data_IF_571134798299
#
_entry.id   IF_571134798299
#
_cell.length_a   1.000
_cell.length_b   1.000
_cell.length_c   1.000
_cell.angle_alpha   90.00
_cell.angle_beta   90.00
_cell.angle_gamma   90.00
#
_symmetry.space_group_name_H-M   'P 1'
#
loop_
_entity.id
_entity.type
_entity.pdbx_description
1 polymer ?
#
# COMPACT_ATOMS: atom_id res chain seq x y z
N UNK A 1 25.11 19.04 -10.98
CA UNK A 1 25.44 20.04 -10.92
C UNK A 1 24.65 20.59 -9.16
N UNK A 2 24.99 21.48 -8.33
CA UNK A 2 24.59 22.03 -7.43
C UNK A 2 23.30 22.58 -7.47
N UNK A 3 22.69 23.39 -8.68
CA UNK A 3 21.55 24.34 -9.17
C UNK A 3 20.52 23.38 -8.94
N UNK A 4 20.97 22.32 -9.85
CA UNK A 4 19.82 21.48 -10.37
C UNK A 4 18.89 21.06 -9.03
N UNK A 5 19.95 20.33 -7.91
CA UNK A 5 19.97 19.79 -6.90
C UNK A 5 18.81 20.55 -5.81
N UNK A 6 19.89 21.93 -5.63
CA UNK A 6 19.35 23.33 -5.01
C UNK A 6 17.91 22.98 -4.91
N UNK A 7 17.17 23.34 -6.54
CA UNK A 7 16.59 23.51 -7.18
C UNK A 7 15.17 22.04 -6.90
N UNK A 8 15.61 21.10 -6.99
CA UNK A 8 15.19 19.66 -6.64
C UNK A 8 14.91 19.94 -5.35
N UNK A 9 15.54 20.03 -4.18
CA UNK A 9 15.15 20.20 -2.98
C UNK A 9 14.12 21.12 -2.87
N UNK A 10 13.74 22.63 -3.32
CA UNK A 10 12.92 23.35 -2.93
C UNK A 10 11.84 22.97 -3.85
N UNK A 11 11.77 21.83 -4.37
CA UNK A 11 10.79 21.40 -5.55
C UNK A 11 10.20 20.05 -4.18
N UNK A 12 10.78 19.52 -4.08
CA UNK A 12 10.63 18.32 -2.67
C UNK A 12 9.81 19.04 -1.52
N UNK A 13 10.33 19.87 -0.94
CA UNK A 13 9.92 20.87 0.05
C UNK A 13 8.71 21.36 -0.57
N UNK A 14 8.32 21.82 -1.16
CA UNK A 14 6.96 22.85 -1.72
C UNK A 14 6.33 21.42 -2.11
N UNK A 15 6.33 20.22 -2.68
CA UNK A 15 5.47 19.05 -2.84
C UNK A 15 4.93 18.48 -1.35
N UNK A 16 5.76 18.47 -0.45
CA UNK A 16 5.44 18.39 1.41
C UNK A 16 4.44 19.26 1.47
N UNK A 17 5.03 20.70 1.74
CA UNK A 17 3.80 21.39 1.98
C UNK A 17 2.65 21.49 1.17
N UNK A 18 2.04 20.89 -0.26
CA UNK A 18 0.91 21.12 -0.55
C UNK A 18 0.85 22.46 -1.62
N UNK A 19 2.39 22.96 -1.90
CA UNK A 19 2.21 24.16 -3.07
C UNK A 19 2.11 23.77 -4.03
N UNK A 20 1.40 24.98 -5.15
CA UNK A 20 0.99 24.59 -6.46
C UNK A 20 2.21 24.95 -7.36
N UNK A 21 3.41 25.74 -7.00
CA UNK A 21 4.37 25.37 -7.72
C UNK A 21 4.67 24.82 -7.67
N UNK A 22 5.28 23.11 -7.03
CA UNK A 22 6.39 22.18 -6.56
C UNK A 22 6.52 21.27 -8.27
N UNK A 23 5.54 21.39 -8.92
CA UNK A 23 5.99 21.00 -10.43
C UNK A 23 6.57 21.40 -10.80
N UNK A 24 6.48 23.12 -11.10
CA UNK A 24 7.32 23.96 -11.75
C UNK A 24 8.63 23.96 -11.72
N UNK A 25 8.92 24.44 -9.95
CA UNK A 25 10.25 23.70 -9.30
C UNK A 25 10.54 23.03 -9.59
N UNK A 26 10.71 21.37 -9.84
CA UNK A 26 10.84 20.22 -10.70
C UNK A 26 11.05 20.41 -12.01
N UNK A 27 10.46 21.02 -13.05
CA UNK A 27 11.03 21.38 -13.86
C UNK A 27 11.96 22.32 -14.26
N UNK A 28 12.02 22.96 -13.18
CA UNK A 28 13.50 23.90 -13.31
C UNK A 28 14.41 23.20 -12.86
N UNK A 29 14.14 22.36 -11.79
CA UNK A 29 15.21 21.34 -11.63
C UNK A 29 15.83 20.80 -12.92
N UNK A 30 15.03 20.01 -13.73
CA UNK A 30 15.32 18.95 -15.06
C UNK A 30 15.75 19.93 -16.22
N UNK A 31 15.45 21.37 -16.09
CA UNK A 31 16.33 21.82 -16.89
C UNK A 31 17.11 22.36 -16.78
N UNK A 32 17.76 22.68 -15.63
CA UNK A 32 19.03 22.76 -14.84
C UNK A 32 19.94 21.71 -15.26
N UNK A 33 19.81 20.71 -15.05
CA UNK A 33 20.06 19.25 -15.26
C UNK A 33 20.65 19.20 -16.82
N UNK A 34 19.72 19.16 -17.71
CA UNK A 34 19.67 19.51 -18.65
C UNK A 34 21.03 20.11 -19.49
N UNK A 35 21.04 21.26 -18.80
CA UNK A 35 22.04 22.59 -19.25
C UNK A 35 23.13 21.89 -18.63
N UNK A 36 23.26 21.07 -18.05
CA UNK A 36 24.83 20.84 -17.62
C UNK A 36 24.93 19.41 -18.14
N UNK A 37 24.54 19.08 -19.08
CA UNK A 37 24.74 17.57 -19.87
C UNK A 37 25.29 16.55 -19.14
N UNK A 38 24.58 16.63 -17.78
CA UNK A 38 24.79 15.47 -17.06
C UNK A 38 23.14 15.18 -16.49
N UNK A 39 23.01 13.53 -16.70
CA UNK A 39 22.02 12.81 -16.08
C UNK A 39 22.45 13.08 -14.51
N UNK A 40 21.15 13.38 -13.76
CA UNK A 40 21.41 13.36 -12.27
C UNK A 40 20.44 12.48 -11.99
N UNK A 41 21.40 11.45 -11.76
CA UNK A 41 20.88 9.79 -10.72
C UNK A 41 19.90 10.41 -9.00
N UNK A 42 18.28 10.68 -9.11
CA UNK A 42 17.76 11.62 -8.26
C UNK A 42 17.74 10.79 -7.17
N UNK A 43 17.48 10.33 -5.97
CA UNK A 43 17.47 9.93 -4.51
C UNK A 43 15.44 9.42 -5.27
N UNK A 44 15.01 7.86 -4.97
CA UNK A 44 14.38 7.28 -5.33
C UNK A 44 12.87 8.58 -4.63
N UNK A 45 13.01 8.82 -3.44
CA UNK A 45 12.54 9.68 -2.15
C UNK A 45 12.31 10.93 -3.24
N UNK A 46 13.19 11.42 -3.78
CA UNK A 46 12.90 12.76 -4.83
C UNK A 46 12.14 12.45 -5.98
N UNK A 47 11.71 11.32 -6.49
CA UNK A 47 11.08 11.03 -7.71
C UNK A 47 9.92 10.65 -7.60
N UNK A 48 9.99 10.37 -6.28
CA UNK A 48 8.07 9.40 -5.94
C UNK A 48 7.76 11.05 -5.38
N UNK A 49 8.33 12.15 -4.65
CA UNK A 49 7.94 13.85 -4.27
C UNK A 49 7.38 14.36 -5.81
N UNK A 50 8.00 14.03 -7.10
CA UNK A 50 8.47 15.01 -8.29
C UNK A 50 7.07 14.28 -8.94
N UNK A 51 6.87 13.10 -8.81
CA UNK A 51 5.43 12.10 -9.34
C UNK A 51 4.14 12.50 -9.01
N UNK A 52 4.08 12.98 -7.37
CA UNK A 52 2.85 13.80 -6.42
C UNK A 52 3.10 14.88 -6.79
N UNK A 53 3.96 16.10 -7.28
CA UNK A 53 3.41 17.34 -7.90
C UNK A 53 3.42 17.09 -8.92
N UNK A 54 3.50 16.71 -10.11
CA UNK A 54 3.11 16.26 -11.48
C UNK A 54 1.49 15.80 -11.18
N UNK A 55 1.30 14.83 -11.09
CA UNK A 55 -0.40 14.76 -10.76
C UNK A 55 -1.07 15.43 -9.60
N UNK A 56 -0.43 16.11 -9.03
CA UNK A 56 -1.38 17.27 -8.41
C UNK A 56 -1.13 19.04 -9.19
N UNK A 57 -0.31 18.91 -10.18
CA UNK A 57 -0.26 19.98 -11.23
C UNK A 57 -1.58 20.74 -12.13
N UNK A 58 -1.51 21.92 -12.09
CA UNK A 58 -2.30 22.57 -12.76
C UNK A 58 -3.84 22.47 -12.14
N UNK A 59 -4.11 23.09 -11.16
CA UNK A 59 -5.28 22.46 -11.03
C UNK A 59 -6.05 21.00 -10.36
N UNK A 60 -5.21 20.37 -10.30
CA UNK A 60 -5.29 19.02 -10.27
C UNK A 60 -5.23 18.14 -11.93
N UNK A 61 -5.00 19.01 -12.79
CA UNK A 61 -4.53 18.52 -13.88
C UNK A 61 -2.91 17.52 -14.22
N UNK A 62 -3.28 16.74 -14.37
CA UNK A 62 -1.68 15.83 -13.90
C UNK A 62 -0.96 16.23 -15.10
N UNK A 63 0.35 16.50 -14.90
CA UNK A 63 1.32 16.50 -15.96
C UNK A 63 2.03 15.48 -16.39
N UNK A 64 1.46 14.14 -17.03
CA UNK A 64 1.74 12.85 -17.75
C UNK A 64 3.29 12.70 -18.18
N UNK A 65 3.32 13.47 -18.90
CA UNK A 65 4.81 13.29 -19.03
C UNK A 65 6.23 13.18 -18.17
N UNK A 66 5.87 14.26 -17.64
CA UNK A 66 6.69 14.16 -15.91
C UNK A 66 6.71 12.72 -15.04
N UNK A 67 5.57 12.64 -15.02
CA UNK A 67 4.95 11.74 -14.18
C UNK A 67 5.94 10.68 -14.88
N UNK A 68 5.90 10.03 -16.08
CA UNK A 68 6.23 8.59 -16.77
C UNK A 68 7.58 8.97 -16.47
N UNK A 69 8.13 9.91 -16.74
CA UNK A 69 9.48 10.16 -16.91
C UNK A 69 10.40 10.09 -15.29
N UNK A 70 9.47 10.50 -14.62
CA UNK A 70 10.16 10.41 -12.81
C UNK A 70 9.89 8.78 -12.28
N UNK A 71 8.64 8.09 -13.08
CA UNK A 71 8.95 6.71 -12.89
C UNK A 71 10.10 5.89 -13.40
N UNK A 72 9.80 6.46 -14.81
CA UNK A 72 10.94 5.48 -15.51
C UNK A 72 12.35 5.75 -14.68
N UNK A 73 12.69 6.73 -14.18
CA UNK A 73 14.05 7.10 -14.00
C UNK A 73 14.34 6.04 -12.36
N UNK A 74 13.14 5.42 -11.77
CA UNK A 74 13.07 4.82 -10.60
C UNK A 74 13.78 3.63 -10.64
N UNK A 75 14.33 3.27 -9.34
CA UNK A 75 15.11 1.86 -9.72
C UNK A 75 14.33 0.49 -10.24
N UNK A 76 14.74 -0.44 -10.27
CA UNK A 76 13.50 -1.44 -11.32
C UNK A 76 12.80 -2.40 -9.75
N UNK A 77 13.32 -2.17 -8.89
CA UNK A 77 12.58 -3.06 -7.35
C UNK A 77 11.40 -1.53 -7.41
N UNK A 78 11.91 -0.45 -7.33
CA UNK A 78 10.46 0.70 -6.93
C UNK A 78 9.32 0.46 -7.77
N UNK A 79 9.88 0.77 -9.26
CA UNK A 79 9.29 0.86 -10.52
C UNK A 79 8.35 -0.53 -10.41
N UNK A 80 8.51 -1.39 -9.77
CA UNK A 80 7.43 -2.97 -9.82
C UNK A 80 6.27 -2.57 -8.46
N UNK A 81 6.54 -1.64 -7.64
CA UNK A 81 5.65 -0.99 -6.46
C UNK A 81 4.42 -0.58 -7.64
N UNK A 82 2.98 -1.61 -6.74
CA UNK A 82 1.78 -1.24 -7.71
C UNK A 82 1.40 0.70 -7.45
N UNK A 83 1.73 0.94 -6.37
CA UNK A 83 1.23 2.37 -6.90
C UNK A 83 1.90 2.91 -7.79
N UNK A 84 3.46 2.60 -8.78
CA UNK A 84 4.13 3.58 -9.43
C UNK A 84 3.57 2.55 -10.95
N UNK A 85 3.75 1.55 -10.91
CA UNK A 85 2.77 0.85 -11.46
C UNK A 85 1.52 1.07 -12.27
N UNK A 86 0.72 1.46 -11.25
CA UNK A 86 -1.00 2.14 -11.45
C UNK A 86 -0.78 3.59 -12.06
N UNK A 87 0.10 4.48 -11.60
CA UNK A 87 0.26 5.84 -12.19
C UNK A 87 1.16 5.62 -13.57
N UNK A 88 1.78 4.61 -13.76
CA UNK A 88 2.01 4.73 -15.14
C UNK A 88 1.23 4.50 -16.35
N UNK A 89 0.42 3.73 -15.44
CA UNK A 89 -0.70 3.02 -16.66
C UNK A 89 -1.28 4.27 -16.41
N UNK A 90 -2.20 5.07 -15.42
CA UNK A 90 -2.75 5.90 -15.87
C UNK A 90 -2.06 7.38 -16.78
N UNK A 91 -1.39 7.53 -16.47
CA UNK A 91 0.17 8.21 -17.31
C UNK A 91 -0.18 8.08 -19.11
N UNK A 92 0.11 6.73 -19.04
CA UNK A 92 0.12 6.13 -20.10
C UNK A 92 -1.38 6.63 -21.30
N UNK A 93 -2.30 5.87 -20.55
CA UNK A 93 -3.67 6.28 -21.09
C UNK A 93 -3.84 8.39 -21.11
N UNK A 94 -3.53 8.77 -20.26
CA UNK A 94 -3.79 10.23 -20.17
C UNK A 94 -2.82 11.22 -20.98
N UNK A 95 -1.56 10.44 -21.78
CA UNK A 95 -0.88 11.28 -22.43
C UNK A 95 -0.84 10.36 -23.85
N UNK A 96 -1.68 9.81 -23.77
CA UNK A 96 -2.16 8.43 -25.28
C UNK A 96 -2.47 9.71 -26.22
N UNK A 97 -1.77 9.75 -27.57
CA UNK A 97 -2.51 10.49 -28.76
C UNK A 97 -3.86 9.92 -28.76
N UNK A 98 -4.64 10.79 -29.68
CA UNK A 98 -6.30 10.18 -30.02
C UNK A 98 -6.21 9.47 -31.03
N UNK A 99 -7.18 8.44 -31.33
CA UNK A 99 -7.10 7.79 -32.67
C UNK A 99 -6.34 6.54 -32.61
N UNK A 100 -5.96 5.53 -33.63
CA UNK A 100 -4.82 4.78 -33.43
C UNK A 100 -3.81 5.18 -33.25
N UNK A 101 -2.62 5.82 -33.62
CA UNK A 101 -1.56 6.53 -32.77
C UNK A 101 -1.62 6.39 -31.12
N UNK A 102 -2.24 6.18 -30.68
CA UNK A 102 -2.31 6.18 -29.33
C UNK A 102 -2.63 4.71 -28.80
N UNK A 103 -2.89 3.81 -29.47
CA UNK A 103 -3.39 2.68 -29.09
C UNK A 103 -2.62 2.04 -28.58
N UNK A 104 -1.51 1.80 -29.02
CA UNK A 104 -0.14 1.14 -28.48
C UNK A 104 0.26 1.29 -27.05
N UNK A 105 -0.06 2.46 -26.51
CA UNK A 105 -0.40 3.20 -25.24
C UNK A 105 -1.07 2.48 -24.06
N UNK A 106 -2.28 3.26 -25.14
CA UNK A 106 -3.41 2.37 -24.03
C UNK A 106 -3.39 0.39 -23.79
N UNK A 107 -2.68 0.29 -24.81
CA UNK A 107 -2.59 -1.59 -24.63
C UNK A 107 -1.79 -1.77 -23.40
N UNK A 108 -0.70 -0.91 -23.46
CA UNK A 108 0.40 -1.01 -22.55
C UNK A 108 0.05 -0.53 -21.01
N UNK A 109 -0.57 0.13 -21.04
CA UNK A 109 -1.02 0.56 -20.03
C UNK A 109 -2.44 -0.20 -19.27
N UNK A 110 -3.18 -0.73 -19.94
CA UNK A 110 -4.38 -2.01 -19.99
C UNK A 110 -3.57 -3.36 -19.03
N UNK A 111 -2.30 -3.86 -19.77
CA UNK A 111 -1.82 -4.31 -19.46
C UNK A 111 -1.19 -4.28 -18.06
N UNK A 112 -0.49 -2.84 -17.85
CA UNK A 112 0.20 -2.92 -16.30
C UNK A 112 -1.16 -2.74 -15.52
N UNK A 113 -2.68 -2.47 -15.43
CA UNK A 113 -3.42 -1.96 -14.60
C UNK A 113 -3.83 -3.85 -14.48
N UNK A 114 -4.08 -5.03 -15.25
CA UNK A 114 -4.13 -6.33 -15.69
C UNK A 114 -2.84 -6.98 -14.88
N UNK A 115 -1.43 -6.53 -14.56
CA UNK A 115 -0.60 -7.39 -13.82
C UNK A 115 -0.90 -6.51 -12.07
N UNK A 116 -1.91 -5.49 -11.71
CA UNK A 116 -1.66 -5.83 -10.24
C UNK A 116 -3.21 -5.97 -9.98
N UNK A 117 -4.36 -6.00 -10.60
CA UNK A 117 -5.50 -6.06 -10.26
C UNK A 117 -6.06 -7.10 -9.54
N UNK A 118 -5.39 -7.99 -9.50
CA UNK A 118 -5.63 -9.02 -8.30
C UNK A 118 -4.93 -9.11 -7.31
N UNK A 119 -4.14 -7.86 -7.16
CA UNK A 119 -3.66 -7.92 -5.80
C UNK A 119 -4.23 -7.00 -4.69
N UNK A 120 -4.65 -7.44 -3.13
CA UNK A 120 -5.41 -7.25 -2.46
C UNK A 120 -4.68 -6.28 -1.87
N UNK A 121 -5.15 -5.07 -2.36
CA UNK A 121 -4.09 -3.82 -1.51
C UNK A 121 -5.02 -2.52 -2.52
N UNK A 122 -4.96 -0.76 -2.30
CA UNK A 122 -5.43 0.14 -3.05
C UNK A 122 -5.45 0.31 -4.44
N UNK A 123 -4.28 -0.06 -4.79
CA UNK A 123 -3.73 -0.02 -6.15
C UNK A 123 -4.48 -1.29 -7.11
N UNK A 124 -4.35 -1.96 -6.34
CA UNK A 124 -5.05 -3.32 -6.83
C UNK A 124 -6.26 -3.17 -7.41
N UNK A 125 -7.14 -2.94 -6.11
CA UNK A 125 -8.51 -2.61 -6.77
C UNK A 125 -8.80 -1.34 -7.28
N UNK A 126 -8.08 -0.65 -7.60
CA UNK A 126 -8.24 0.70 -7.72
C UNK A 126 -8.10 0.50 -9.61
N UNK A 127 -7.18 -0.39 -9.93
CA UNK A 127 -6.73 -0.93 -10.98
C UNK A 127 -7.70 -2.25 -11.85
N UNK A 128 -8.26 -2.55 -10.33
CA UNK A 128 -9.51 -3.58 -10.99
C UNK A 128 -11.10 -2.97 -11.54
N UNK A 129 -10.89 -1.78 -10.68
CA UNK A 129 -11.99 -0.81 -10.91
C UNK A 129 -12.04 -0.54 -12.50
N UNK A 130 -10.40 0.18 -12.57
CA UNK A 130 -10.66 1.05 -14.17
C UNK A 130 -10.72 -0.24 -15.53
N UNK A 131 -10.15 -1.36 -15.02
CA UNK A 131 -10.71 -2.17 -15.71
C UNK A 131 -11.91 -2.57 -15.98
N UNK A 132 -13.10 -2.14 -15.28
CA UNK A 132 -14.31 -2.26 -15.47
C UNK A 132 -14.61 -3.61 -14.30
N UNK A 133 -13.85 -4.16 -13.87
CA UNK A 133 -13.68 -4.78 -12.59
C UNK A 133 -15.37 -4.30 -11.18
N UNK A 134 -15.74 -5.05 -10.79
CA UNK A 134 -16.52 -4.92 -9.34
C UNK A 134 -15.36 -5.76 -8.55
N UNK A 135 -14.65 -4.79 -7.33
CA UNK A 135 -14.42 -5.02 -5.96
C UNK A 135 -14.97 -6.48 -4.98
N UNK A 136 -14.78 -7.60 -5.49
CA UNK A 136 -15.36 -8.90 -4.97
C UNK A 136 -14.41 -9.03 -3.78
N UNK A 137 -15.30 -8.94 -1.86
CA UNK A 137 -14.18 -10.37 -1.31
C UNK A 137 -13.88 -11.31 -1.72
N UNK A 138 -12.74 -11.37 -1.30
CA UNK A 138 -11.84 -13.32 -1.39
C UNK A 138 -12.96 -14.03 -0.77
N UNK A 139 -13.01 -15.37 -1.03
CA UNK A 139 -13.82 -16.69 -0.41
C UNK A 139 -13.28 -16.27 1.08
N UNK A 140 -14.36 -16.78 1.67
CA UNK A 140 -13.91 -17.11 3.16
C UNK A 140 -13.17 -18.59 3.06
N UNK A 141 -11.94 -18.67 3.99
CA UNK A 141 -11.37 -19.63 4.12
C UNK A 141 -11.90 -21.22 4.63
N UNK A 142 -12.23 -22.50 4.54
CA UNK A 142 -12.11 -23.35 5.51
C UNK A 142 -12.51 -22.81 7.04
N UNK A 143 -13.22 -23.26 7.93
CA UNK A 143 -13.25 -23.16 9.39
C UNK A 143 -11.99 -24.11 9.58
N UNK A 144 -11.20 -23.14 10.87
CA UNK A 144 -10.30 -24.31 11.11
C UNK A 144 -10.76 -25.24 12.06
N UNK A 145 -10.55 -26.38 11.39
CA UNK A 145 -10.49 -27.74 12.86
C UNK A 145 -9.78 -27.63 14.11
N UNK A 146 -10.61 -28.01 15.09
CA UNK A 146 -10.22 -28.35 16.19
C UNK A 146 -8.51 -28.82 16.56
N UNK A 147 -8.00 -29.44 15.70
CA UNK A 147 -6.80 -29.48 15.82
C UNK A 147 -5.67 -28.65 15.62
N UNK A 148 -6.10 -28.10 14.22
CA UNK A 148 -5.35 -26.80 13.79
C UNK A 148 -5.02 -25.84 15.06
N UNK A 149 -6.54 -25.34 15.71
CA UNK A 149 -6.49 -24.58 16.70
C UNK A 149 -5.96 -25.07 18.16
N UNK A 150 -5.62 -26.52 18.41
CA UNK A 150 -4.94 -26.98 19.06
C UNK A 150 -3.39 -26.90 19.13
N UNK A 151 -2.98 -26.90 18.06
CA UNK A 151 -1.53 -27.15 17.05
C UNK A 151 -0.91 -25.67 17.34
N UNK A 152 -2.16 -24.60 17.60
CA UNK A 152 -1.44 -23.29 17.94
C UNK A 152 -1.38 -22.74 18.97
N UNK A 153 -2.71 -23.25 19.83
CA UNK A 153 -2.22 -22.98 21.62
C UNK A 153 -1.48 -24.11 22.16
N UNK A 154 -0.68 -25.13 21.61
CA UNK A 154 0.18 -26.09 22.38
C UNK A 154 1.59 -25.70 21.70
N UNK A 155 1.81 -24.68 20.77
CA UNK A 155 3.06 -23.93 20.34
C UNK A 155 3.50 -23.28 21.17
N UNK A 156 4.65 -23.96 22.02
CA UNK A 156 5.53 -22.89 23.21
C UNK A 156 6.10 -21.56 23.26
N UNK A 157 6.45 -21.29 21.27
CA UNK A 157 6.54 -19.99 20.61
C UNK A 157 5.25 -18.97 21.31
N UNK A 158 4.24 -19.38 20.93
CA UNK A 158 3.33 -18.88 20.89
C UNK A 158 2.90 -18.32 22.33
N UNK A 159 2.90 -19.45 23.07
CA UNK A 159 3.05 -19.23 24.60
C UNK A 159 3.41 -18.42 25.31
N UNK A 160 4.80 -18.50 24.84
CA UNK A 160 5.81 -17.54 25.65
C UNK A 160 5.97 -16.36 25.24
N UNK A 161 5.77 -15.85 23.33
CA UNK A 161 5.07 -14.16 23.17
C UNK A 161 4.07 -13.70 23.82
N UNK A 162 2.72 -14.91 24.04
CA UNK A 162 1.49 -14.18 24.63
C UNK A 162 1.84 -13.70 25.72
N UNK A 163 2.41 -14.39 26.58
CA UNK A 163 3.17 -14.42 28.03
C UNK A 163 3.85 -13.16 28.18
N UNK A 164 4.90 -12.84 27.53
CA UNK A 164 5.58 -11.86 27.23
C UNK A 164 4.49 -10.55 26.98
N UNK A 165 3.62 -10.81 26.69
CA UNK A 165 2.95 -9.41 25.53
C UNK A 165 2.10 -9.10 27.37
N UNK A 166 1.60 -10.15 27.63
CA UNK A 166 0.76 -9.86 29.03
C UNK A 166 1.32 -9.50 30.24
N UNK A 167 2.83 -9.16 30.33
CA UNK A 167 3.50 -9.01 31.49
C UNK A 167 4.34 -7.29 30.41
N UNK A 168 4.16 -6.73 29.46
CA UNK A 168 4.50 -5.77 29.42
C UNK A 168 5.54 -5.90 28.38
N UNK A 169 6.66 -6.89 28.29
CA UNK A 169 7.46 -7.49 27.69
C UNK A 169 7.06 -7.21 26.23
N UNK A 170 6.80 -6.28 25.62
CA UNK A 170 5.83 -6.55 24.52
C UNK A 170 7.01 -6.51 23.35
N UNK A 171 7.70 -6.46 23.23
CA UNK A 171 8.87 -6.11 21.91
C UNK A 171 9.80 -7.76 22.14
N UNK A 172 9.49 -7.87 22.99
CA UNK A 172 10.01 -9.16 23.18
C UNK A 172 9.35 -10.33 23.06
N UNK A 173 8.03 -10.32 22.92
CA UNK A 173 7.01 -10.90 22.45
C UNK A 173 6.70 -11.10 21.11
N UNK A 174 6.56 -9.72 20.72
CA UNK A 174 6.41 -9.64 18.97
C UNK A 174 7.89 -10.62 18.25
N UNK A 175 8.79 -10.52 19.16
CA UNK A 175 10.06 -10.65 18.12
C UNK A 175 9.83 -12.59 18.10
N UNK A 176 9.50 -13.28 19.41
CA UNK A 176 8.99 -14.78 19.43
C UNK A 176 7.88 -14.63 18.92
N UNK A 177 7.32 -14.13 18.72
CA UNK A 177 6.07 -14.68 18.10
C UNK A 177 6.68 -14.63 16.36
N UNK A 178 7.30 -13.35 16.01
CA UNK A 178 7.66 -12.95 14.53
C UNK A 178 8.39 -14.57 14.38
N UNK A 179 9.43 -14.78 15.13
CA UNK A 179 10.44 -15.93 14.96
C UNK A 179 9.61 -17.34 14.98
N UNK A 180 8.70 -17.62 15.75
CA UNK A 180 7.34 -18.86 15.56
C UNK A 180 6.69 -19.14 14.11
N UNK A 181 6.47 -17.88 13.62
CA UNK A 181 6.08 -17.85 12.47
C UNK A 181 6.78 -18.70 11.29
N UNK A 182 7.98 -18.75 11.44
CA UNK A 182 8.85 -18.94 10.42
C UNK A 182 8.23 -20.48 9.92
N UNK A 183 8.24 -20.55 8.51
CA UNK A 183 8.04 -21.69 7.32
C UNK A 183 6.64 -22.26 7.86
N UNK A 184 5.64 -21.91 9.06
CA UNK A 184 3.83 -22.33 8.97
C UNK A 184 3.39 -22.03 7.52
N UNK A 185 2.43 -22.89 7.09
CA UNK A 185 1.86 -22.64 5.96
C UNK A 185 0.65 -21.78 6.33
N UNK A 186 -0.47 -21.62 4.95
CA UNK A 186 -1.28 -20.45 5.32
C UNK A 186 -2.45 -21.17 6.45
N UNK A 187 -2.62 -21.81 6.70
CA UNK A 187 -3.69 -23.13 7.80
C UNK A 187 -2.85 -22.70 9.00
N UNK A 188 -1.75 -22.82 9.57
CA UNK A 188 -1.08 -22.63 10.89
C UNK A 188 -1.03 -21.20 10.36
N UNK A 189 -0.50 -20.50 9.90
CA UNK A 189 -0.86 -18.99 9.65
C UNK A 189 -2.25 -18.47 10.66
N UNK A 190 -3.19 -18.94 9.89
CA UNK A 190 -5.11 -18.51 10.14
C UNK A 190 -4.99 -19.31 11.55
N UNK A 191 -4.49 -20.56 11.68
CA UNK A 191 -4.76 -20.53 13.27
C UNK A 191 -3.94 -19.62 14.14
N UNK A 192 -2.64 -19.61 13.97
CA UNK A 192 -1.60 -18.49 14.74
C UNK A 192 -2.48 -17.05 15.31
N UNK A 193 -2.97 -16.76 13.68
CA UNK A 193 -3.56 -15.32 13.98
C UNK A 193 -4.85 -15.47 15.03
N UNK A 194 -5.69 -16.89 14.60
CA UNK A 194 -6.97 -16.89 15.53
C UNK A 194 -6.41 -16.98 16.83
N UNK A 195 -5.80 -17.64 17.53
CA UNK A 195 -4.81 -17.61 18.44
C UNK A 195 -4.42 -15.87 19.30
N UNK A 196 -4.11 -15.18 18.24
CA UNK A 196 -4.15 -14.05 18.65
C UNK A 196 -5.28 -13.04 18.74
N UNK A 197 -6.20 -13.29 17.46
CA UNK A 197 -7.88 -12.44 17.90
C UNK A 197 -8.52 -13.16 18.99
N UNK A 198 -7.99 -14.49 19.45
CA UNK A 198 -9.04 -14.40 20.98
C UNK A 198 -8.15 -14.12 22.25
N UNK A 199 -6.92 -13.76 21.78
CA UNK A 199 -6.73 -12.84 22.66
C UNK A 199 -6.37 -11.64 23.07
N UNK A 200 -6.93 -11.21 21.68
CA UNK A 200 -7.01 -9.29 21.60
C UNK A 200 -5.78 -8.93 21.36
N UNK A 201 -4.95 -9.80 20.76
CA UNK A 201 -3.33 -8.66 20.57
C UNK A 201 -3.82 -8.71 19.38
N UNK A 202 -4.52 -7.68 18.71
CA UNK A 202 -4.88 -7.42 17.50
C UNK A 202 -3.94 -7.02 16.44
N UNK A 203 -2.99 -6.46 16.54
CA UNK A 203 -1.86 -6.51 15.93
C UNK A 203 -1.06 -7.53 15.28
N UNK A 204 -1.02 -8.56 16.35
CA UNK A 204 -0.54 -9.70 15.97
C UNK A 204 -1.51 -10.67 15.45
N UNK A 205 -2.80 -10.83 15.44
CA UNK A 205 -4.27 -10.84 14.87
C UNK A 205 -3.87 -10.84 13.07
N UNK A 206 -3.84 -9.42 12.94
CA UNK A 206 -3.66 -9.16 11.43
C UNK A 206 -2.80 -9.12 11.15
N UNK A 207 -0.99 -8.97 11.31
CA UNK A 207 -0.54 -9.11 10.86
C UNK A 207 0.08 -10.23 10.19
N UNK A 208 -0.23 -11.84 11.30
CA UNK A 208 -0.05 -13.26 11.23
C UNK A 208 -0.86 -13.32 9.35
N UNK A 209 -2.59 -12.94 9.99
CA UNK A 209 -3.33 -13.54 8.88
C UNK A 209 -2.59 -12.87 7.38
N UNK A 210 -2.39 -11.63 7.33
CA UNK A 210 -1.75 -11.17 6.27
C UNK A 210 -0.44 -11.56 5.72
N UNK A 211 0.07 -12.39 6.04
CA UNK A 211 1.49 -13.60 5.75
C UNK A 211 0.85 -14.29 5.08
N UNK A 212 -0.36 -15.08 4.82
CA UNK A 212 -1.29 -16.16 4.70
C UNK A 212 -1.26 -16.08 2.75
N UNK A 213 -0.61 -16.42 1.60
CA UNK A 213 -0.99 -15.92 0.34
C UNK A 213 -2.14 -16.61 -0.66
N UNK A 214 -2.48 -17.96 -0.11
CA UNK A 214 -3.85 -18.44 -0.93
C UNK A 214 -4.97 -18.42 -0.46
N UNK A 215 -5.14 -18.55 0.97
CA UNK A 215 -6.27 -18.37 2.02
C UNK A 215 -6.29 -17.01 2.38
N UNK A 216 -7.36 -16.26 2.55
CA UNK A 216 -7.47 -14.84 2.81
C UNK A 216 -8.45 -14.69 4.23
N UNK A 217 -8.46 -14.67 5.67
CA UNK A 217 -9.47 -14.23 6.05
C UNK A 217 -9.65 -12.68 6.58
N UNK A 218 -10.73 -12.30 5.79
CA UNK A 218 -11.02 -10.96 6.03
C UNK A 218 -10.90 -10.50 7.62
N UNK A 219 -12.16 -11.09 8.08
CA UNK A 219 -12.06 -11.19 9.78
C UNK A 219 -11.28 -11.13 10.35
N UNK A 220 -9.94 -12.06 10.16
CA UNK A 220 -8.49 -12.04 10.80
C UNK A 220 -8.02 -10.44 10.71
N UNK A 221 -7.90 -10.29 8.91
CA UNK A 221 -6.98 -9.28 8.57
C UNK A 221 -8.10 -7.81 8.92
N UNK A 222 -9.40 -7.67 9.22
CA UNK A 222 -9.94 -6.55 9.64
C UNK A 222 -11.15 -6.96 10.38
N UNK A 223 -10.32 -6.98 11.76
CA UNK A 223 -11.08 -7.24 13.10
C UNK A 223 -11.54 -5.89 13.58
N UNK A 224 -13.34 -6.03 14.30
CA UNK A 224 -13.94 -5.25 14.88
C UNK A 224 -13.67 -5.25 16.32
N UNK A 225 -12.67 -4.61 16.85
CA UNK A 225 -12.75 -4.25 18.29
C UNK A 225 -13.34 -3.63 18.35
N UNK A 226 -14.06 -3.62 19.88
CA UNK A 226 -15.42 -2.46 20.43
C UNK A 226 -16.65 -2.24 19.75
N UNK A 227 -16.70 -3.18 19.12
CA UNK A 227 -18.37 -3.06 17.86
C UNK A 227 -19.13 -2.68 18.44
N UNK A 228 -19.73 -2.95 19.75
CA UNK A 228 -20.78 -2.56 20.36
C UNK A 228 -20.61 -0.94 20.39
N UNK A 229 -19.91 -0.13 20.57
CA UNK A 229 -19.22 1.49 20.82
C UNK A 229 -19.21 1.73 19.57
N UNK A 230 -18.23 1.06 18.81
CA UNK A 230 -18.09 2.04 17.50
C UNK A 230 -19.20 1.96 16.70
N UNK A 231 -20.20 0.94 16.61
CA UNK A 231 -21.63 1.04 15.79
C UNK A 231 -22.38 1.94 16.34
N UNK A 232 -22.17 2.30 18.00
CA UNK A 232 -23.37 3.18 18.40
C UNK A 232 -23.67 4.40 18.31
N UNK A 233 -21.66 5.01 18.44
CA UNK A 233 -20.90 6.15 18.38
C UNK A 233 -21.06 6.56 16.38
N UNK A 234 -20.86 5.91 15.95
CA UNK A 234 -20.93 6.04 14.48
C UNK A 234 -22.21 6.47 13.33
N UNK A 235 -23.02 5.63 14.38
CA UNK A 235 -24.46 5.83 13.85
C UNK A 235 -25.36 7.42 14.47
N UNK A 236 -24.68 7.44 15.65
CA UNK A 236 -25.28 8.84 16.43
C UNK A 236 -24.99 9.99 15.65
N UNK A 237 -23.53 10.39 14.98
CA UNK A 237 -22.99 10.94 14.32
C UNK A 237 -23.43 11.03 13.01
N UNK A 238 -23.81 10.15 12.84
CA UNK A 238 -23.93 9.67 10.83
C UNK A 238 -22.91 9.62 10.18
N UNK A 239 -22.07 8.97 10.38
CA UNK A 239 -21.05 7.80 10.26
C UNK A 239 -20.84 6.59 9.84
N UNK A 240 -20.23 6.70 8.41
CA UNK A 240 -20.54 5.21 8.26
C UNK A 240 -19.78 4.02 9.09
N UNK A 241 -19.88 3.24 10.14
CA UNK A 241 -19.02 2.35 10.81
C UNK A 241 -18.01 1.73 10.12
N UNK A 242 -18.07 1.79 8.95
CA UNK A 242 -16.67 0.80 8.21
C UNK A 242 -15.80 2.25 8.11
N UNK A 243 -15.83 2.83 7.68
CA UNK A 243 -14.91 4.38 7.66
C UNK A 243 -14.19 4.47 9.15
N UNK A 244 -14.79 4.10 10.15
CA UNK A 244 -14.28 4.53 11.49
C UNK A 244 -13.48 3.51 11.24
N UNK A 245 -13.52 2.18 10.77
CA UNK A 245 -12.76 1.07 11.48
C UNK A 245 -11.41 1.34 10.26
N UNK A 246 -11.50 1.56 9.12
CA UNK A 246 -10.96 1.96 8.30
C UNK A 246 -10.03 3.24 8.67
N UNK A 247 -9.96 4.42 9.16
CA UNK A 247 -9.59 4.83 10.11
C UNK A 247 -8.90 4.20 11.55
N UNK A 248 -9.41 3.72 12.22
CA UNK A 248 -8.72 2.42 13.32
C UNK A 248 -7.49 1.72 12.78
N UNK A 249 -7.70 1.23 11.74
CA UNK A 249 -6.98 0.29 10.92
C UNK A 249 -5.79 0.68 10.31
N UNK A 250 -5.88 2.34 9.96
CA UNK A 250 -4.95 2.76 9.51
C UNK A 250 -3.99 3.59 10.58
N UNK A 251 -4.37 4.06 11.71
CA UNK A 251 -3.77 4.88 12.73
C UNK A 251 -2.85 4.01 13.97
N UNK A 252 -3.57 1.77 13.77
CA UNK A 252 -3.12 1.46 14.52
C UNK A 252 -1.73 0.78 14.19
#
# INVERSE_FOLDING_TARGET
DLSAWAWASVAKQSAIKLQPEAADHFQRAAQRAAKAGREIDWPEDTLAWKVRAALRADNGRARWQPVVQAINAMGSAEQRDPAWVYWRARARQGAAKDGPDGEPDRLAARQMLESISGQMHFYGKLAHEDLGGTVALPPKPAALSAAERDSARRNPGFERALLLISIGLRNEGVREWNFTLRGLSDRELLAAAQLACDREVWDRCINTSDRTRQEVDMAQRFPTPFRQEVMAQAREIGLDPAYVYGLIRQES
#
